data_IF_533609486752
#
_entry.id   IF_533609486752
#
_cell.length_a   1.000
_cell.length_b   1.000
_cell.length_c   1.000
_cell.angle_alpha   90.00
_cell.angle_beta   90.00
_cell.angle_gamma   90.00
#
_symmetry.space_group_name_H-M   'P 1'
#
loop_
_entity.id
_entity.type
_entity.pdbx_description
1 polymer ?
#
# COMPACT_ATOMS: atom_id res chain seq x y z
N UNK A 1 25.47 12.44 2.17
CA UNK A 1 24.98 13.27 2.81
C UNK A 1 23.77 13.21 3.50
N UNK A 2 23.05 13.57 5.05
CA UNK A 2 21.94 13.44 5.36
C UNK A 2 20.77 14.03 4.57
N UNK A 3 19.73 13.35 3.79
CA UNK A 3 18.70 14.00 2.93
C UNK A 3 17.76 14.83 3.55
N UNK A 4 18.09 15.87 3.09
CA UNK A 4 16.86 17.00 3.66
C UNK A 4 15.19 16.87 3.45
N UNK A 5 14.69 18.17 3.82
CA UNK A 5 13.20 18.37 3.80
C UNK A 5 13.47 18.64 2.49
N UNK A 6 14.03 19.22 1.91
CA UNK A 6 13.85 20.08 0.45
C UNK A 6 14.29 19.54 -0.82
N UNK A 7 14.88 18.41 -0.03
CA UNK A 7 15.32 17.08 -1.27
C UNK A 7 14.22 16.43 -1.46
N UNK A 8 13.45 16.19 -0.32
CA UNK A 8 12.53 15.18 -0.44
C UNK A 8 11.01 15.86 -1.26
N UNK A 9 11.01 17.16 -0.89
CA UNK A 9 9.94 17.71 -1.84
C UNK A 9 10.15 17.88 -3.10
N UNK A 10 10.96 18.35 -3.70
CA UNK A 10 11.65 18.83 -4.77
C UNK A 10 11.55 17.09 -5.55
N UNK A 11 12.22 16.04 -5.11
CA UNK A 11 11.89 14.96 -5.30
C UNK A 11 10.54 14.24 -5.66
N UNK A 12 9.52 14.64 -4.65
CA UNK A 12 7.95 14.31 -4.83
C UNK A 12 7.22 15.16 -5.69
N UNK A 13 7.51 16.49 -5.54
CA UNK A 13 7.72 17.23 -7.27
C UNK A 13 7.76 16.71 -8.52
N UNK A 14 8.92 16.31 -8.65
CA UNK A 14 9.43 15.53 -9.87
C UNK A 14 8.64 14.63 -10.11
N UNK A 15 8.31 13.19 -9.16
CA UNK A 15 7.45 12.05 -9.35
C UNK A 15 6.07 12.54 -10.20
N UNK A 16 5.62 13.55 -9.20
CA UNK A 16 4.30 14.20 -9.42
C UNK A 16 3.74 14.43 -10.89
N UNK A 17 4.99 15.35 -11.43
CA UNK A 17 4.83 15.77 -12.48
C UNK A 17 5.35 14.22 -13.78
N UNK A 18 6.09 13.26 -13.56
CA UNK A 18 5.93 11.89 -13.84
C UNK A 18 4.67 11.15 -14.50
N UNK A 19 4.24 10.98 -13.22
CA UNK A 19 2.73 10.65 -12.76
C UNK A 19 1.59 11.33 -13.53
N UNK A 20 1.78 12.71 -13.69
CA UNK A 20 0.52 13.74 -14.40
C UNK A 20 -0.24 12.62 -16.06
N UNK A 21 0.54 12.75 -16.58
CA UNK A 21 0.12 12.42 -17.83
C UNK A 21 -1.01 11.06 -17.25
N UNK A 22 -0.68 10.05 -16.68
CA UNK A 22 -1.44 8.73 -16.45
C UNK A 22 -2.58 8.80 -15.43
N UNK A 23 -3.07 9.95 -14.81
CA UNK A 23 -4.04 10.18 -14.16
C UNK A 23 -5.07 10.64 -14.91
N UNK A 24 -5.32 10.90 -16.07
CA UNK A 24 -6.29 11.09 -16.95
C UNK A 24 -6.79 9.54 -17.52
N UNK A 25 -5.70 8.97 -17.93
CA UNK A 25 -6.50 7.40 -18.22
C UNK A 25 -6.49 6.62 -17.14
N UNK A 26 -5.76 6.30 -15.80
CA UNK A 26 -6.75 5.96 -14.68
C UNK A 26 -8.38 6.74 -14.63
N UNK A 27 -8.29 7.98 -14.61
CA UNK A 27 -9.50 8.36 -14.31
C UNK A 27 -10.73 8.10 -15.24
N UNK A 28 -10.28 7.67 -16.61
CA UNK A 28 -11.19 7.31 -17.31
C UNK A 28 -11.45 5.47 -17.08
N UNK A 29 -10.71 5.26 -16.95
CA UNK A 29 -10.53 3.77 -16.37
C UNK A 29 -11.89 3.62 -15.00
N UNK A 30 -11.46 4.54 -14.32
CA UNK A 30 -12.28 4.38 -12.42
C UNK A 30 -13.69 4.56 -12.67
N UNK A 31 -13.61 6.11 -14.13
CA UNK A 31 -14.99 6.29 -14.16
C UNK A 31 -16.10 5.26 -14.57
N UNK A 32 -15.38 4.15 -15.92
CA UNK A 32 -16.10 3.30 -15.91
C UNK A 32 -16.40 1.83 -15.54
N UNK A 33 -15.25 1.34 -15.00
CA UNK A 33 -14.90 0.28 -14.41
C UNK A 33 -15.16 0.09 -12.82
N UNK A 34 -14.54 1.26 -12.18
CA UNK A 34 -15.06 1.16 -10.92
C UNK A 34 -15.23 2.46 -10.18
N UNK A 35 -16.14 3.02 -10.17
CA UNK A 35 -16.48 4.28 -10.44
C UNK A 35 -16.37 5.02 -8.43
N UNK A 36 -16.21 3.77 -7.50
CA UNK A 36 -16.04 4.11 -6.25
C UNK A 36 -14.61 4.46 -6.18
N UNK A 37 -13.58 4.25 -6.78
CA UNK A 37 -12.26 4.66 -6.60
C UNK A 37 -11.79 5.96 -8.08
N UNK A 38 -12.82 6.44 -8.61
CA UNK A 38 -12.69 7.26 -9.57
C UNK A 38 -12.35 8.61 -9.08
N UNK A 39 -11.79 8.92 -7.68
CA UNK A 39 -12.08 10.10 -6.83
C UNK A 39 -10.50 10.60 -6.56
N UNK A 40 -10.00 11.40 -7.76
CA UNK A 40 -8.41 11.49 -8.27
C UNK A 40 -7.56 12.45 -7.42
N UNK A 41 -8.37 14.09 -7.05
CA UNK A 41 -8.20 14.50 -5.94
C UNK A 41 -8.06 14.69 -4.84
N UNK A 42 -6.57 14.82 -4.63
CA UNK A 42 -6.68 14.81 -2.87
C UNK A 42 -6.83 15.42 -2.16
N UNK A 43 -7.51 16.83 -2.53
CA UNK A 43 -7.94 17.95 -2.07
C UNK A 43 -9.11 17.92 -1.74
N UNK A 44 -9.60 17.09 -2.93
CA UNK A 44 -11.75 17.30 -2.18
C UNK A 44 -12.30 16.76 -1.47
N UNK A 45 -13.45 17.67 -1.20
CA UNK A 45 -14.09 17.38 0.11
C UNK A 45 -14.94 16.05 0.31
N UNK A 46 -14.70 15.91 1.68
CA UNK A 46 -15.28 14.58 1.77
C UNK A 46 -17.20 14.64 1.26
N UNK A 47 -17.07 13.21 1.21
CA UNK A 47 -18.74 13.17 0.84
C UNK A 47 -19.10 13.76 -0.68
N UNK A 48 -18.25 13.95 -1.85
CA UNK A 48 -18.36 14.49 -2.97
C UNK A 48 -18.30 12.72 -3.81
N UNK A 49 -19.22 12.68 -4.19
CA UNK A 49 -19.60 11.20 -5.07
C UNK A 49 -18.72 11.76 -5.87
N UNK A 50 -18.18 10.45 -6.71
CA UNK A 50 -17.67 10.67 -8.09
C UNK A 50 -18.42 10.46 -9.15
N UNK A 51 -18.18 11.12 -10.53
CA UNK A 51 -18.81 11.39 -11.68
C UNK A 51 -18.83 9.42 -12.16
N UNK A 52 -19.94 9.51 -11.99
CA UNK A 52 -20.44 7.76 -12.70
C UNK A 52 -20.55 8.13 -14.20
N UNK A 53 -19.93 7.41 -14.77
CA UNK A 53 -19.85 7.20 -16.65
C UNK A 53 -20.81 5.79 -16.87
N UNK A 54 -20.85 4.99 -15.93
CA UNK A 54 -21.37 3.64 -15.83
C UNK A 54 -22.93 3.98 -16.96
N UNK A 55 -22.55 2.83 -17.76
CA UNK A 55 -23.87 3.07 -18.91
C UNK A 55 -24.83 1.49 -18.21
N UNK A 56 -23.59 0.69 -17.90
CA UNK A 56 -24.57 -0.57 -17.77
C UNK A 56 -23.37 -1.29 -16.51
N UNK A 57 -23.91 -2.22 -15.78
CA UNK A 57 -23.34 -3.09 -14.94
C UNK A 57 -22.00 -3.91 -15.26
N UNK A 58 -22.07 -4.00 -17.03
CA UNK A 58 -21.36 -5.42 -17.22
C UNK A 58 -19.37 -5.47 -16.48
N UNK A 59 -19.08 -4.02 -16.63
CA UNK A 59 -17.85 -3.88 -16.21
C UNK A 59 -17.15 -4.24 -14.86
N UNK A 60 -18.07 -3.45 -13.99
CA UNK A 60 -17.89 -3.67 -12.79
C UNK A 60 -18.00 -5.09 -12.30
N UNK A 61 -18.88 -6.03 -12.74
CA UNK A 61 -19.04 -7.03 -12.54
C UNK A 61 -18.60 -8.52 -13.01
N UNK A 62 -17.65 -7.82 -13.90
CA UNK A 62 -16.57 -8.69 -14.86
C UNK A 62 -14.96 -8.19 -14.09
N UNK A 63 -15.06 -7.17 -13.40
CA UNK A 63 -14.13 -6.86 -12.95
C UNK A 63 -13.89 -7.48 -11.31
N UNK A 64 -15.25 -7.47 -10.64
CA UNK A 64 -15.56 -8.47 -9.47
C UNK A 64 -15.70 -10.12 -10.12
N UNK A 65 -15.84 -10.25 -10.81
CA UNK A 65 -15.75 -11.88 -11.48
C UNK A 65 -13.83 -12.62 -11.46
N UNK A 66 -13.50 -11.90 -12.04
CA UNK A 66 -11.77 -11.43 -12.24
C UNK A 66 -11.00 -11.30 -10.63
N UNK A 67 -11.12 -10.77 -10.01
CA UNK A 67 -10.92 -10.15 -8.67
C UNK A 67 -11.20 -11.76 -7.63
N UNK A 68 -12.22 -12.14 -7.55
CA UNK A 68 -12.96 -12.95 -6.80
C UNK A 68 -12.20 -14.42 -7.78
N UNK A 69 -11.85 -14.65 -9.03
CA UNK A 69 -11.07 -15.71 -9.36
C UNK A 69 -9.64 -15.62 -8.61
N UNK A 70 -8.92 -14.25 -9.49
CA UNK A 70 -7.62 -14.10 -8.12
C UNK A 70 -7.26 -14.39 -6.78
N UNK A 71 -8.34 -14.09 -5.91
CA UNK A 71 -8.84 -14.31 -4.63
C UNK A 71 -8.54 -16.27 -4.47
N UNK A 72 -9.65 -16.68 -5.18
CA UNK A 72 -9.55 -17.91 -5.35
C UNK A 72 -8.60 -18.96 -5.51
N UNK A 73 -7.85 -18.62 -6.53
CA UNK A 73 -7.00 -19.46 -7.20
C UNK A 73 -5.41 -18.55 -6.78
N UNK A 74 -4.99 -17.43 -6.11
CA UNK A 74 -3.68 -16.75 -5.96
C UNK A 74 -3.69 -17.11 -4.21
N UNK A 75 -4.27 -16.42 -3.36
CA UNK A 75 -4.92 -16.03 -2.25
C UNK A 75 -5.68 -16.90 -1.66
N UNK A 76 -5.82 -18.32 -1.41
CA UNK A 76 -7.32 -18.62 -1.51
C UNK A 76 -7.65 -18.63 0.34
N UNK A 77 -8.62 -18.50 1.30
CA UNK A 77 -8.64 -18.63 2.25
C UNK A 77 -8.71 -19.54 3.13
N UNK A 78 -9.09 -20.84 1.51
CA UNK A 78 -9.49 -22.18 2.30
C UNK A 78 -7.96 -23.29 1.74
N UNK A 79 -7.51 -23.02 1.03
CA UNK A 79 -6.74 -23.51 0.29
C UNK A 79 -4.89 -23.25 0.76
N UNK A 80 -3.93 -23.68 0.83
CA UNK A 80 -2.40 -23.85 1.48
C UNK A 80 -1.61 -23.39 0.39
N UNK A 81 -1.48 -21.59 0.02
CA UNK A 81 -1.20 -20.97 -1.08
C UNK A 81 1.03 -20.90 -0.94
N UNK A 82 0.95 -21.01 0.22
CA UNK A 82 2.52 -20.28 0.58
C UNK A 82 2.86 -22.02 0.91
N UNK A 83 4.16 -22.18 1.03
CA UNK A 83 5.25 -23.13 1.24
C UNK A 83 6.25 -22.57 1.63
N UNK A 84 7.24 -22.71 2.42
CA UNK A 84 8.34 -22.36 3.30
C UNK A 84 9.43 -23.81 2.55
N UNK A 85 10.77 -23.39 2.08
CA UNK A 85 11.60 -24.42 1.83
C UNK A 85 12.61 -23.50 2.02
N UNK A 86 13.96 -24.08 2.73
CA UNK A 86 15.12 -23.54 3.01
C UNK A 86 16.18 -23.74 1.31
N UNK A 87 16.82 -22.54 0.98
CA UNK A 87 17.21 -22.86 -0.05
C UNK A 87 18.61 -23.50 -0.19
N UNK A 88 19.28 -24.19 0.68
CA UNK A 88 19.78 -25.18 0.79
C UNK A 88 19.35 -26.07 1.15
N UNK A 89 18.81 -27.09 0.15
CA UNK A 89 17.98 -28.08 -0.08
C UNK A 89 18.63 -29.33 0.90
N UNK A 90 19.72 -29.28 1.37
CA UNK A 90 19.96 -30.12 2.47
C UNK A 90 19.61 -30.40 4.15
N UNK A 91 19.08 -29.07 4.41
CA UNK A 91 18.77 -28.15 5.43
C UNK A 91 16.79 -28.89 5.56
N UNK A 92 16.14 -29.24 4.28
CA UNK A 92 14.97 -29.62 4.17
C UNK A 92 14.90 -31.18 4.00
N UNK A 93 16.08 -31.83 4.31
CA UNK A 93 15.90 -33.35 4.41
C UNK A 93 15.83 -33.60 6.00
N UNK A 94 16.28 -32.93 6.64
CA UNK A 94 16.17 -32.99 8.39
C UNK A 94 15.43 -32.60 8.71
N UNK A 95 14.50 -33.74 9.63
CA UNK A 95 12.89 -33.86 9.76
C UNK A 95 12.31 -32.41 10.90
N UNK A 96 13.39 -31.84 11.73
CA UNK A 96 12.65 -31.03 12.64
C UNK A 96 12.77 -29.62 12.08
N UNK A 97 13.55 -29.74 11.03
CA UNK A 97 13.73 -28.12 9.94
C UNK A 97 12.75 -28.13 9.23
N UNK A 98 12.00 -29.35 8.76
CA UNK A 98 10.59 -29.35 8.22
C UNK A 98 9.27 -29.27 9.40
N UNK A 99 9.26 -29.66 10.07
CA UNK A 99 8.29 -29.43 11.39
C UNK A 99 8.61 -28.07 11.69
N UNK A 100 9.68 -27.46 12.04
CA UNK A 100 9.62 -26.04 12.35
C UNK A 100 9.10 -25.28 10.75
N UNK A 101 9.67 -25.71 9.80
CA UNK A 101 8.81 -24.46 8.74
C UNK A 101 7.44 -24.75 8.59
N UNK A 102 6.99 -25.60 8.79
CA UNK A 102 5.26 -26.24 8.54
C UNK A 102 4.63 -25.57 9.84
N UNK A 103 5.51 -25.22 11.16
CA UNK A 103 4.67 -24.28 12.05
C UNK A 103 5.00 -22.72 11.82
N UNK A 104 6.13 -22.85 10.93
CA UNK A 104 6.10 -21.41 10.69
C UNK A 104 4.87 -20.95 10.10
N UNK A 105 4.55 -21.92 8.41
CA UNK A 105 3.82 -21.86 7.36
C UNK A 105 2.71 -21.55 8.54
N UNK A 106 2.12 -22.13 9.57
CA UNK A 106 0.57 -22.65 10.55
C UNK A 106 0.59 -21.26 10.94
N UNK A 107 1.26 -20.48 11.47
CA UNK A 107 1.75 -18.90 11.92
C UNK A 107 0.91 -17.94 11.04
N UNK A 108 1.41 -17.77 9.70
CA UNK A 108 1.62 -17.17 8.92
C UNK A 108 -0.09 -17.28 8.29
N UNK A 109 -0.38 -18.42 8.26
CA UNK A 109 -1.77 -18.73 7.94
C UNK A 109 -2.72 -18.47 8.75
N UNK A 110 -2.34 -18.61 10.28
CA UNK A 110 -3.15 -17.95 11.52
C UNK A 110 -3.57 -16.23 11.40
N UNK A 111 -1.94 -16.02 11.64
CA UNK A 111 -2.16 -14.26 10.77
C UNK A 111 -3.05 -13.74 9.63
N UNK A 112 -3.32 -14.40 8.58
CA UNK A 112 -3.69 -14.37 7.46
C UNK A 112 -5.84 -14.18 7.61
N UNK A 113 -5.69 -15.34 8.81
CA UNK A 113 -6.95 -15.38 8.85
C UNK A 113 -7.79 -14.47 10.06
N UNK A 114 -6.74 -14.36 10.71
CA UNK A 114 -7.49 -13.30 11.81
C UNK A 114 -7.12 -12.29 11.57
N UNK A 115 -6.72 -11.63 10.39
CA UNK A 115 -6.57 -10.27 10.04
C UNK A 115 -7.45 -9.80 9.07
N UNK A 116 -7.07 -8.53 9.00
CA UNK A 116 -7.89 -8.02 7.28
C UNK A 116 -7.31 -8.42 6.30
N UNK A 117 -5.93 -9.34 6.21
CA UNK A 117 -5.32 -9.17 5.27
C UNK A 117 -6.26 -10.07 3.53
N UNK A 118 -7.20 -10.83 3.50
CA UNK A 118 -8.92 -11.00 2.67
C UNK A 118 -9.05 -9.82 2.03
N UNK A 119 -9.59 -8.77 3.11
CA UNK A 119 -10.07 -7.65 2.87
C UNK A 119 -9.33 -6.73 1.86
N UNK A 120 -8.13 -6.59 2.23
CA UNK A 120 -7.19 -5.88 1.65
C UNK A 120 -6.84 -6.23 0.76
N UNK A 121 -6.79 -7.16 0.36
CA UNK A 121 -6.14 -8.05 -1.06
C UNK A 121 -7.23 -8.08 -2.21
N UNK A 122 -8.31 -8.08 -1.28
CA UNK A 122 -9.69 -7.47 -2.81
C UNK A 122 -9.67 -6.40 -3.24
N UNK A 123 -9.23 -5.58 -2.61
CA UNK A 123 -9.15 -4.09 -2.86
C UNK A 123 -7.79 -3.65 -3.80
N UNK A 124 -6.63 -4.11 -3.01
CA UNK A 124 -5.26 -4.43 -4.22
C UNK A 124 -5.47 -5.36 -5.36
N UNK A 125 -6.25 -5.84 -5.38
CA UNK A 125 -6.73 -6.60 -6.93
C UNK A 125 -7.26 -5.39 -7.94
N UNK A 126 -8.30 -5.09 -6.99
CA UNK A 126 -9.60 -3.91 -7.92
C UNK A 126 -8.54 -3.39 -8.21
N UNK A 127 -7.64 -2.33 -7.58
CA UNK A 127 -6.47 -1.26 -7.97
C UNK A 127 -5.93 -2.06 -9.12
N UNK A 128 -5.15 -3.33 -8.98
CA UNK A 128 -4.35 -3.93 -10.04
C UNK A 128 -4.85 -3.92 -11.18
N UNK A 129 -6.33 -5.11 -11.05
CA UNK A 129 -7.15 -5.43 -12.23
C UNK A 129 -7.43 -3.84 -12.93
N UNK A 130 -7.67 -3.13 -12.43
CA UNK A 130 -8.22 -1.95 -12.99
C UNK A 130 -7.49 -1.24 -13.43
N UNK A 131 -6.27 -0.66 -12.93
CA UNK A 131 -5.44 0.90 -13.11
C UNK A 131 -3.89 -0.13 -13.40
N UNK A 132 -4.00 -1.23 -13.01
CA UNK A 132 -2.49 -2.11 -13.21
C UNK A 132 -1.43 -1.65 -12.43
N UNK A 133 -1.77 -0.91 -10.76
CA UNK A 133 -0.87 -0.75 -10.17
C UNK A 133 -1.82 -0.80 -8.95
N UNK A 134 -1.47 -2.07 -7.76
CA UNK A 134 -2.28 -2.20 -6.51
C UNK A 134 -0.76 -1.79 -5.41
N UNK A 135 -1.38 -1.24 -4.20
CA UNK A 135 -0.33 -0.59 -3.64
C UNK A 135 -1.11 -1.40 -1.93
N UNK A 136 -0.20 -1.95 -1.70
CA UNK A 136 -0.41 -2.42 -0.08
C UNK A 136 0.63 -1.50 1.06
N UNK A 137 -0.04 -1.29 2.26
CA UNK A 137 0.80 -1.09 3.14
C UNK A 137 0.27 -2.06 4.50
N UNK A 138 1.67 -2.18 4.94
CA UNK A 138 1.33 -3.45 5.88
C UNK A 138 2.24 -2.96 6.99
N UNK A 139 1.21 -2.78 8.52
CA UNK A 139 1.58 -2.00 9.50
C UNK A 139 1.24 -2.95 10.77
N UNK A 140 2.74 -3.14 11.49
CA UNK A 140 2.08 -3.66 12.88
C UNK A 140 1.01 -2.98 13.72
N UNK A 141 0.07 -3.25 13.96
CA UNK A 141 -0.95 -3.35 15.36
C UNK A 141 -0.22 -4.00 16.61
N UNK A 142 0.85 -3.28 17.31
CA UNK A 142 1.02 -3.54 18.69
C UNK A 142 0.72 -3.64 20.07
N UNK A 143 -0.61 -2.88 19.40
CA UNK A 143 -1.98 -2.87 20.64
C UNK A 143 -2.73 -4.44 20.66
N UNK A 144 -3.15 -4.56 19.70
CA UNK A 144 -3.52 -5.92 19.38
C UNK A 144 -2.97 -7.03 18.40
N UNK A 145 -1.42 -7.12 18.59
CA UNK A 145 -0.58 -7.91 18.19
C UNK A 145 -0.73 -8.59 16.76
N UNK A 146 -1.54 -7.81 15.69
CA UNK A 146 -1.70 -7.68 14.71
C UNK A 146 -0.96 -7.59 13.31
N UNK A 147 -1.23 -8.02 12.68
CA UNK A 147 -0.49 -7.47 11.06
C UNK A 147 -2.05 -6.68 10.75
N UNK A 148 -1.55 -5.59 10.50
CA UNK A 148 -2.91 -4.68 9.56
C UNK A 148 -2.49 -4.25 8.03
N UNK A 149 -3.72 -4.84 7.18
CA UNK A 149 -3.33 -4.91 5.90
C UNK A 149 -4.00 -3.42 5.06
N UNK A 150 -3.62 -2.61 4.76
CA UNK A 150 -4.50 -1.67 4.04
C UNK A 150 -4.07 -1.28 2.60
N UNK A 151 -5.04 -1.28 1.66
CA UNK A 151 -4.30 -0.50 0.06
C UNK A 151 -4.63 0.60 0.19
N UNK A 152 -3.75 1.15 -0.46
CA UNK A 152 -3.52 2.34 -0.37
C UNK A 152 -3.98 3.28 -1.97
N UNK A 153 -4.82 4.08 -2.02
CA UNK A 153 -5.28 4.36 -3.53
C UNK A 153 -3.99 5.19 -4.07
N UNK A 154 -3.76 5.01 -5.62
CA UNK A 154 -2.89 5.22 -6.29
C UNK A 154 -2.86 6.77 -6.27
N UNK A 155 -3.71 7.59 -5.95
CA UNK A 155 -4.16 8.82 -6.18
C UNK A 155 -2.83 9.60 -5.23
N UNK A 156 -2.42 9.08 -4.09
CA UNK A 156 -1.54 9.47 -3.01
C UNK A 156 -0.60 9.23 -3.29
N UNK A 157 0.00 8.22 -4.13
CA UNK A 157 1.39 7.27 -4.03
C UNK A 157 1.89 7.75 -5.52
N UNK A 158 3.43 7.70 -5.66
CA UNK A 158 4.41 8.32 -6.24
C UNK A 158 5.55 7.21 -6.99
N UNK A 159 5.61 6.67 -7.78
CA UNK A 159 6.60 5.21 -7.90
C UNK A 159 7.96 5.66 -8.61
N UNK A 160 9.02 5.38 -8.29
CA UNK A 160 9.82 5.40 -9.05
C UNK A 160 10.92 3.71 -9.19
N UNK A 161 11.47 3.40 -10.28
CA UNK A 161 12.23 2.38 -10.43
C UNK A 161 13.57 2.23 -10.36
N UNK A 162 14.20 1.53 -9.90
CA UNK A 162 15.60 1.36 -9.81
C UNK A 162 16.45 1.32 -11.35
N UNK A 163 17.76 0.78 -10.90
CA UNK A 163 18.32 0.88 -12.38
C UNK A 163 17.92 -0.83 -13.44
N UNK A 164 17.44 -1.29 -12.42
CA UNK A 164 16.81 -3.38 -13.26
C UNK A 164 15.51 -2.62 -13.86
N UNK A 165 14.79 -1.50 -13.84
CA UNK A 165 13.34 -1.63 -13.49
C UNK A 165 12.35 -2.05 -12.16
N UNK A 166 13.12 -2.49 -11.42
CA UNK A 166 12.28 -2.65 -10.16
C UNK A 166 11.95 -1.21 -9.41
N UNK A 167 10.81 -1.30 -9.14
CA UNK A 167 10.06 -0.47 -7.94
C UNK A 167 10.89 -0.78 -6.43
N UNK A 168 11.67 0.69 -6.56
CA UNK A 168 13.06 0.77 -5.34
C UNK A 168 12.44 1.91 -4.61
N UNK A 169 11.58 2.82 -5.06
CA UNK A 169 11.14 4.27 -4.30
C UNK A 169 9.87 4.46 -4.46
N UNK A 170 9.09 4.75 -3.27
CA UNK A 170 7.65 5.30 -2.95
C UNK A 170 7.43 6.47 -2.51
N UNK A 171 6.76 7.27 -2.89
CA UNK A 171 6.14 8.51 -2.40
C UNK A 171 4.94 7.76 -1.88
N UNK A 172 4.29 8.85 -0.57
CA UNK A 172 3.20 9.56 -0.37
C UNK A 172 2.72 10.60 -0.16
N UNK A 173 1.57 11.18 -0.34
CA UNK A 173 0.92 12.56 0.17
C UNK A 173 -0.15 11.78 0.55
N UNK A 174 -0.64 12.02 1.36
CA UNK A 174 -2.11 11.91 2.31
C UNK A 174 -2.61 12.84 3.53
N UNK A 175 -3.69 12.54 3.76
CA UNK A 175 -4.11 13.42 4.63
C UNK A 175 -4.67 12.61 5.98
N UNK A 176 -4.37 13.25 7.12
CA UNK A 176 -4.57 12.35 8.67
C UNK A 176 -5.04 13.25 9.43
N UNK A 177 -6.16 12.83 10.57
CA UNK A 177 -6.14 14.17 11.11
C UNK A 177 -5.37 14.23 12.17
N UNK A 178 -4.80 15.71 12.95
CA UNK A 178 -3.98 15.54 14.11
C UNK A 178 -3.84 14.52 15.34
N UNK A 179 -5.30 14.66 15.21
CA UNK A 179 -5.45 13.01 16.27
C UNK A 179 -5.20 11.87 16.10
N UNK A 180 -5.02 10.81 14.35
CA UNK A 180 -4.59 10.28 14.02
C UNK A 180 -2.90 10.15 13.84
N UNK A 181 -2.45 11.34 13.84
CA UNK A 181 -1.51 11.56 13.68
C UNK A 181 -0.24 11.52 14.98
N UNK A 182 -0.52 11.82 16.26
CA UNK A 182 -0.62 12.17 17.78
C UNK A 182 -0.69 10.21 17.92
N UNK A 183 -1.70 9.39 17.90
CA UNK A 183 -1.48 8.34 17.65
C UNK A 183 -0.46 7.48 16.80
N UNK A 184 0.12 7.92 15.98
CA UNK A 184 0.41 7.19 14.93
C UNK A 184 2.11 7.54 15.41
N UNK A 185 2.77 8.71 15.63
CA UNK A 185 4.07 9.10 16.14
C UNK A 185 3.90 9.87 17.24
N UNK A 186 2.95 10.53 18.59
CA UNK A 186 3.37 10.86 19.63
C UNK A 186 4.28 11.92 19.52
N UNK A 187 5.19 11.36 20.51
CA UNK A 187 6.47 12.68 20.83
C UNK A 187 7.47 13.14 19.56
N UNK A 188 7.30 11.97 18.40
CA UNK A 188 8.15 12.44 17.49
C UNK A 188 7.44 13.41 16.18
N UNK A 189 6.77 14.11 16.80
CA UNK A 189 5.99 14.84 15.74
C UNK A 189 6.46 16.34 16.24
N UNK A 190 6.40 17.31 15.01
CA UNK A 190 6.78 18.68 15.43
C UNK A 190 6.12 19.09 16.47
N UNK A 191 6.74 20.27 17.12
CA UNK A 191 6.54 20.81 19.00
C UNK A 191 5.08 21.97 17.62
N UNK A 192 5.73 22.11 16.77
CA UNK A 192 4.12 22.97 16.25
C UNK A 192 2.80 22.16 15.74
N UNK A 193 3.24 20.89 15.66
CA UNK A 193 2.14 19.63 15.52
C UNK A 193 1.71 19.30 16.60
N UNK A 194 2.09 18.90 17.69
CA UNK A 194 2.22 18.87 18.68
C UNK A 194 0.84 19.95 19.60
N UNK A 195 1.55 21.21 19.25
CA UNK A 195 0.66 22.19 19.99
C UNK A 195 -1.00 22.23 18.67
N UNK A 196 -1.10 22.04 17.45
CA UNK A 196 -2.46 21.57 17.20
C UNK A 196 -2.92 20.48 17.33
N UNK A 197 -2.60 19.87 17.62
CA UNK A 197 -3.23 18.48 18.33
C UNK A 197 -3.69 18.26 19.41
N UNK A 198 -3.52 19.41 20.43
CA UNK A 198 -4.23 20.20 21.72
C UNK A 198 -5.59 20.85 21.13
N UNK A 199 -5.29 21.50 20.30
CA UNK A 199 -6.28 22.90 19.63
C UNK A 199 -7.44 22.56 18.67
N UNK A 200 -7.17 21.82 17.67
CA UNK A 200 -7.31 20.96 16.78
C UNK A 200 -7.60 19.51 16.42
N UNK A 201 -7.70 18.48 17.32
CA UNK A 201 -7.62 17.50 17.20
C UNK A 201 -8.27 16.95 15.86
N UNK A 202 -9.53 17.20 15.23
CA UNK A 202 -10.08 16.35 14.10
C UNK A 202 -9.58 17.14 12.88
N UNK A 203 -9.18 18.06 13.34
CA UNK A 203 -7.91 18.96 12.00
C UNK A 203 -7.07 18.49 10.69
N UNK A 204 -7.76 18.66 9.32
CA UNK A 204 -6.73 17.47 8.49
C UNK A 204 -5.38 18.49 8.30
N UNK A 205 -4.25 17.36 8.50
CA UNK A 205 -2.96 17.54 8.16
C UNK A 205 -2.66 16.75 7.27
N UNK A 206 -1.73 17.23 6.33
CA UNK A 206 -0.60 16.88 5.30
C UNK A 206 0.28 16.40 5.29
N UNK A 207 0.37 14.45 4.86
CA UNK A 207 1.80 14.32 5.67
C UNK A 207 2.56 13.50 4.56
N UNK A 208 3.76 13.94 4.38
CA UNK A 208 4.52 13.09 2.91
C UNK A 208 5.21 11.89 3.96
N UNK A 209 4.93 10.66 3.15
CA UNK A 209 6.14 9.40 3.72
C UNK A 209 6.65 8.95 2.23
N UNK A 210 8.11 8.51 2.50
CA UNK A 210 9.20 8.55 1.22
C UNK A 210 9.93 7.53 1.75
N UNK A 211 9.33 5.79 1.17
CA UNK A 211 10.46 4.74 1.39
C UNK A 211 11.12 4.63 0.02
N UNK A 212 13.01 4.84 0.28
CA UNK A 212 13.40 4.47 -0.81
C UNK A 212 15.03 4.39 -0.36
N UNK A 213 15.59 3.72 -1.62
CA UNK A 213 16.75 2.93 -1.28
C UNK A 213 18.46 4.09 -0.38
N UNK A 214 18.88 3.68 0.74
CA UNK A 214 19.60 4.01 1.23
C UNK A 214 20.82 4.50 0.36
N UNK A 215 21.23 5.63 -0.51
CA UNK A 215 22.26 5.48 -0.98
C UNK A 215 23.92 5.61 -0.44
N UNK A 216 24.35 4.63 -0.29
CA UNK A 216 25.46 4.09 0.52
C UNK A 216 26.86 4.88 -0.96
N UNK A 217 27.45 5.52 0.20
CA UNK A 217 28.73 6.60 -0.23
C UNK A 217 30.11 5.68 -1.91
N UNK A 218 30.03 4.11 -0.96
CA UNK A 218 31.15 3.41 -1.45
C UNK A 218 30.64 2.18 -2.45
N UNK A 219 31.38 2.13 -3.58
CA UNK A 219 30.54 0.57 -4.75
C UNK A 219 31.16 -0.16 -3.74
N UNK A 220 30.40 -1.24 -3.54
CA UNK A 220 30.56 -2.55 -3.10
C UNK A 220 31.12 -2.86 -4.03
N UNK A 221 32.84 -3.18 -4.31
CA UNK A 221 33.53 -4.04 -4.72
C UNK A 221 33.13 -5.24 -4.58
N UNK A 222 32.19 -6.12 -5.05
CA UNK A 222 32.33 -7.90 -4.94
C UNK A 222 33.53 -8.16 -5.30
#
# INVERSE_FOLDING_TARGET
>A
MPVTVEDLLQRLGTLKKIREPYQPVWKQVTDYVLPRRSFWDLNATPGKKPTQKLFDGTALTELQLLVDGMLGNIVSAHLRWIKLTMEDRRQNEIPWVRDWLEEVENVLYAEFARSNFYEAMSEFFLDAASIGTGIMLVEDDLSSRRILFSTRHMKECYLAEGRYGTVDTLYREFFMSNRQADQTWGNKLSVARQERVKVDPFGRARFIHACFPFIYPFPRNF
#
